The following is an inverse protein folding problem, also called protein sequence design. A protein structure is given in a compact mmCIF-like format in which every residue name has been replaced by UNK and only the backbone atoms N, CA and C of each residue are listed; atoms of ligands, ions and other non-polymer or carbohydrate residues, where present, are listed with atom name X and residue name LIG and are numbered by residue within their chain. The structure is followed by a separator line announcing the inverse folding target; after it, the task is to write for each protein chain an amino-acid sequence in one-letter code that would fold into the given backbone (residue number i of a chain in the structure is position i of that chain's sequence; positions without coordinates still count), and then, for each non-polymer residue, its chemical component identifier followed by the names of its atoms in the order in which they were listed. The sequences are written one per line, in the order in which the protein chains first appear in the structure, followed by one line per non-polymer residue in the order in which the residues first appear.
data_IF_575772713657
#
_entry.id   IF_575772713657
#
_cell.length_a   1.000
_cell.length_b   1.000
_cell.length_c   1.000
_cell.angle_alpha   90.00
_cell.angle_beta   90.00
_cell.angle_gamma   90.00
#
_symmetry.space_group_name_H-M   'P 1'
#
loop_
_entity.id
_entity.type
_entity.pdbx_description
1 polymer ?
#
# COMPACT_ATOMS: atom_id res chain seq x y z
N UNK A 1 2.93 -22.44 -11.01
CA UNK A 1 2.24 -22.26 -12.08
C UNK A 1 0.95 -23.69 -12.02
N UNK A 2 0.26 -23.75 -12.01
CA UNK A 2 -1.14 -24.52 -12.19
C UNK A 2 -2.00 -24.29 -13.94
N UNK A 3 -2.70 -25.33 -13.99
CA UNK A 3 -3.65 -25.22 -14.92
C UNK A 3 -4.72 -26.44 -14.78
N UNK A 4 -5.72 -26.62 -15.52
CA UNK A 4 -7.10 -27.71 -15.53
C UNK A 4 -6.84 -28.36 -16.20
N UNK A 5 -6.45 -30.08 -15.87
CA UNK A 5 -6.58 -31.11 -17.04
C UNK A 5 -7.34 -31.14 -18.19
N UNK A 6 -7.06 -31.88 -19.77
CA UNK A 6 -7.56 -31.93 -20.59
C UNK A 6 -7.81 -33.40 -20.43
N UNK A 7 -8.96 -33.63 -20.79
CA UNK A 7 -10.39 -34.96 -20.04
C UNK A 7 -9.26 -36.68 -21.08
N UNK A 8 -8.20 -36.42 -21.56
CA UNK A 8 -7.57 -37.39 -22.10
C UNK A 8 -6.00 -37.70 -21.58
N UNK A 9 -6.26 -37.17 -20.73
CA UNK A 9 -4.42 -37.22 -20.78
C UNK A 9 -3.41 -36.56 -21.41
N UNK A 10 -2.29 -36.41 -21.42
CA UNK A 10 -1.53 -35.85 -22.58
C UNK A 10 0.05 -35.44 -22.14
N UNK A 11 0.71 -34.97 -22.74
CA UNK A 11 2.15 -34.13 -22.38
C UNK A 11 1.81 -33.05 -22.53
N UNK A 12 1.70 -32.06 -21.19
CA UNK A 12 1.98 -30.56 -21.67
C UNK A 12 2.94 -29.88 -21.75
N UNK A 13 3.03 -28.97 -22.77
CA UNK A 13 4.03 -27.98 -23.13
C UNK A 13 3.83 -26.63 -22.44
N UNK A 14 4.83 -26.14 -21.62
CA UNK A 14 4.57 -24.93 -20.57
C UNK A 14 5.41 -24.08 -21.64
N UNK A 15 5.29 -22.92 -21.99
CA UNK A 15 6.39 -21.56 -22.21
C UNK A 15 6.12 -20.69 -21.18
N UNK A 16 7.20 -20.27 -20.58
CA UNK A 16 7.37 -18.97 -20.35
C UNK A 16 8.21 -17.97 -20.91
N UNK A 17 7.62 -16.24 -20.60
CA UNK A 17 8.84 -15.21 -21.26
C UNK A 17 8.11 -14.03 -20.53
N UNK A 18 9.07 -12.97 -20.92
CA UNK A 18 9.09 -11.85 -20.65
C UNK A 18 8.20 -10.89 -21.41
N UNK A 19 8.20 -11.36 -22.84
CA UNK A 19 7.78 -11.12 -23.72
C UNK A 19 6.25 -11.30 -23.95
N UNK A 20 5.80 -10.36 -24.11
CA UNK A 20 3.36 -10.53 -24.20
C UNK A 20 3.26 -11.45 -25.46
N UNK A 21 4.19 -11.57 -26.60
CA UNK A 21 4.23 -12.53 -27.83
C UNK A 21 4.82 -13.67 -27.83
N UNK A 22 5.58 -14.25 -26.58
CA UNK A 22 6.27 -15.22 -26.45
C UNK A 22 7.29 -15.53 -27.87
N UNK A 23 8.38 -14.09 -27.94
CA UNK A 23 9.17 -14.05 -28.66
C UNK A 23 10.72 -14.19 -28.46
N UNK A 24 10.54 -14.41 -27.38
CA UNK A 24 12.21 -14.99 -26.45
C UNK A 24 11.92 -16.45 -26.15
N UNK A 25 11.47 -17.02 -25.83
CA UNK A 25 10.65 -17.95 -25.15
C UNK A 25 11.61 -18.61 -24.47
N UNK A 26 11.61 -17.99 -23.16
CA UNK A 26 12.83 -17.88 -22.00
C UNK A 26 12.64 -19.45 -21.51
N UNK A 27 11.54 -20.11 -21.40
CA UNK A 27 11.48 -21.15 -20.85
C UNK A 27 10.35 -22.05 -21.66
N UNK A 28 10.66 -23.14 -22.32
CA UNK A 28 10.01 -24.02 -23.16
C UNK A 28 10.36 -25.14 -22.31
N UNK A 29 9.14 -26.25 -21.46
CA UNK A 29 9.01 -27.59 -21.16
C UNK A 29 8.13 -28.33 -21.08
N UNK A 30 7.71 -29.74 -21.29
CA UNK A 30 7.03 -30.77 -21.15
C UNK A 30 7.13 -31.46 -19.34
N UNK A 31 5.64 -31.42 -19.35
CA UNK A 31 5.45 -32.41 -18.14
C UNK A 31 4.06 -33.13 -18.64
N UNK A 32 3.86 -33.81 -17.64
CA UNK A 32 2.41 -35.13 -17.35
C UNK A 32 1.89 -34.85 -16.88
N UNK A 33 2.26 -33.35 -15.55
CA UNK A 33 1.80 -33.23 -14.43
C UNK A 33 0.87 -31.77 -14.84
N UNK A 34 -0.69 -31.66 -13.82
CA UNK A 34 -0.89 -30.04 -14.32
C UNK A 34 -0.41 -28.98 -13.27
N UNK A 35 1.26 -28.77 -12.77
CA UNK A 35 1.52 -28.33 -12.54
C UNK A 35 2.98 -27.72 -12.98
N UNK A 36 3.39 -27.04 -12.66
CA UNK A 36 4.96 -26.67 -12.84
C UNK A 36 5.30 -25.54 -11.61
N UNK A 37 6.68 -25.61 -11.59
CA UNK A 37 7.52 -25.10 -10.56
C UNK A 37 9.04 -25.09 -11.35
N UNK A 38 9.24 -23.67 -12.17
CA UNK A 38 10.56 -23.64 -12.89
C UNK A 38 11.60 -23.75 -11.85
N UNK A 39 12.87 -24.44 -12.30
CA UNK A 39 14.14 -24.62 -11.97
C UNK A 39 15.23 -24.17 -11.90
N UNK A 40 14.60 -22.63 -12.16
CA UNK A 40 15.88 -21.22 -12.77
C UNK A 40 15.20 -20.44 -11.99
N UNK A 41 15.70 -19.20 -11.56
CA UNK A 41 15.12 -17.81 -11.29
C UNK A 41 14.36 -17.07 -12.24
N UNK A 42 13.20 -16.53 -11.99
CA UNK A 42 12.50 -16.22 -13.13
C UNK A 42 13.64 -14.69 -13.18
N UNK A 43 13.56 -13.90 -14.00
CA UNK A 43 14.07 -12.74 -14.32
C UNK A 43 12.93 -11.54 -14.06
N UNK A 44 13.08 -10.07 -12.90
CA UNK A 44 12.69 -9.51 -12.39
C UNK A 44 11.90 -8.19 -13.23
N UNK A 45 10.90 -9.03 -13.33
CA UNK A 45 10.45 -8.47 -14.63
C UNK A 45 8.42 -9.26 -14.71
N UNK A 46 7.70 -8.45 -15.96
CA UNK A 46 6.52 -8.85 -15.68
C UNK A 46 6.46 -10.17 -16.37
N UNK A 47 6.61 -11.36 -16.19
CA UNK A 47 6.21 -12.89 -16.68
C UNK A 47 4.83 -13.01 -17.36
N UNK A 48 5.06 -13.11 -18.51
CA UNK A 48 3.67 -14.06 -19.42
C UNK A 48 4.11 -15.79 -19.58
N UNK A 49 3.10 -16.48 -19.15
CA UNK A 49 2.99 -17.78 -19.28
C UNK A 49 2.02 -18.73 -20.02
N UNK A 50 1.85 -19.46 -20.80
CA UNK A 50 0.77 -20.14 -21.51
C UNK A 50 1.55 -22.04 -21.42
N UNK A 51 0.22 -23.17 -21.57
CA UNK A 51 0.01 -24.31 -21.64
C UNK A 51 -0.49 -24.57 -23.10
N UNK A 52 -0.21 -25.74 -23.46
CA UNK A 52 -0.35 -26.62 -24.48
C UNK A 52 -0.63 -28.06 -24.51
N UNK A 53 -1.95 -28.76 -24.90
CA UNK A 53 -1.47 -30.35 -24.71
C UNK A 53 -1.12 -30.93 -25.85
N UNK A 54 -0.56 -31.99 -26.22
CA UNK A 54 0.05 -32.26 -27.04
C UNK A 54 0.84 -31.15 -28.17
N UNK A 55 0.29 -31.20 -29.34
CA UNK A 55 0.25 -29.88 -30.43
C UNK A 55 -0.98 -29.39 -30.58
N UNK A 56 -1.83 -29.40 -29.59
CA UNK A 56 -2.91 -28.45 -29.64
C UNK A 56 -2.98 -26.58 -29.76
N UNK A 57 -3.96 -26.56 -29.35
CA UNK A 57 -3.68 -24.60 -29.34
C UNK A 57 -3.13 -24.31 -28.06
N UNK A 58 -2.59 -23.20 -27.69
CA UNK A 58 -1.96 -22.79 -26.66
C UNK A 58 -3.33 -22.52 -25.93
N UNK A 59 -3.25 -22.15 -24.55
CA UNK A 59 -4.35 -21.48 -23.36
C UNK A 59 -4.19 -20.07 -23.55
N UNK A 60 -5.15 -19.18 -23.54
CA UNK A 60 -5.40 -18.10 -22.63
C UNK A 60 -3.63 -17.80 -22.33
N UNK A 61 -2.96 -16.76 -22.15
CA UNK A 61 -2.02 -16.24 -21.61
C UNK A 61 -1.94 -15.88 -20.08
N UNK A 62 -1.20 -15.77 -19.09
CA UNK A 62 -1.60 -15.81 -17.75
C UNK A 62 -0.19 -14.95 -17.26
N UNK A 63 -0.75 -14.03 -16.38
CA UNK A 63 0.75 -13.27 -16.33
C UNK A 63 1.15 -12.71 -14.35
N UNK A 64 1.98 -12.99 -14.17
CA UNK A 64 2.64 -12.19 -12.99
C UNK A 64 3.48 -11.32 -12.81
N UNK A 65 4.25 -10.91 -12.20
CA UNK A 65 5.59 -9.73 -12.18
C UNK A 65 6.16 -10.09 -10.88
N UNK A 66 7.81 -10.35 -11.41
CA UNK A 66 8.79 -10.76 -9.90
C UNK A 66 9.12 -9.56 -10.11
N UNK A 67 9.51 -9.14 -8.70
CA UNK A 67 9.75 -7.83 -8.24
C UNK A 67 11.18 -7.95 -7.81
N UNK A 68 12.00 -6.50 -7.22
CA UNK A 68 13.07 -7.13 -6.48
C UNK A 68 12.48 -6.82 -4.94
N UNK A 69 12.63 -7.57 -4.41
CA UNK A 69 11.97 -7.97 -2.90
C UNK A 69 13.12 -7.59 -1.86
N UNK A 70 14.11 -7.03 -2.47
CA UNK A 70 15.29 -6.48 -1.28
C UNK A 70 14.99 -5.44 -0.81
N UNK A 71 13.79 -4.67 -1.25
CA UNK A 71 13.44 -3.65 -0.29
C UNK A 71 12.51 -3.57 0.29
N UNK A 72 12.21 -3.72 1.97
CA UNK A 72 11.82 -3.71 2.66
C UNK A 72 10.29 -2.79 2.26
N UNK A 73 9.01 -3.79 2.81
CA UNK A 73 7.43 -3.11 2.65
C UNK A 73 7.08 -2.10 3.47
N UNK A 74 7.03 -1.41 4.15
CA UNK A 74 6.78 -0.46 4.92
C UNK A 74 5.16 -0.58 5.91
N UNK A 75 4.78 -0.51 6.79
CA UNK A 75 3.80 -0.65 7.22
C UNK A 75 3.46 0.75 8.13
N UNK A 76 2.41 1.78 7.57
CA UNK A 76 2.25 2.84 7.49
C UNK A 76 1.48 2.72 9.08
N UNK A 77 2.16 4.14 9.85
CA UNK A 77 1.43 4.55 11.48
C UNK A 77 0.33 4.77 10.73
N UNK A 78 -0.53 4.08 12.07
CA UNK A 78 -2.34 4.37 12.20
C UNK A 78 -2.55 4.43 13.37
N UNK A 79 -3.07 5.40 13.98
CA UNK A 79 -3.35 6.87 13.25
C UNK A 79 -2.06 7.52 13.09
N UNK A 80 -1.94 8.12 11.90
CA UNK A 80 -0.87 9.01 11.42
C UNK A 80 -0.74 10.35 12.14
N UNK A 81 -1.57 10.49 13.09
CA UNK A 81 -1.47 11.80 14.50
C UNK A 81 -1.91 10.78 15.69
N UNK A 82 0.08 11.06 16.37
CA UNK A 82 -0.15 10.63 17.54
C UNK A 82 0.26 11.96 18.43
N UNK A 83 -0.42 11.65 20.17
CA UNK A 83 -0.46 12.84 21.03
C UNK A 83 0.98 12.59 21.03
N UNK A 84 1.66 13.92 21.84
CA UNK A 84 2.77 13.61 22.57
C UNK A 84 3.34 12.74 23.72
N UNK A 85 4.52 12.34 24.00
CA UNK A 85 4.61 11.19 24.71
C UNK A 85 4.27 10.13 24.38
N UNK A 86 3.58 9.82 23.34
CA UNK A 86 2.82 8.79 22.67
C UNK A 86 4.42 7.74 22.27
N UNK A 87 4.34 6.59 22.29
CA UNK A 87 5.88 5.30 21.91
C UNK A 87 5.05 4.62 20.81
N UNK A 88 5.67 5.68 19.16
CA UNK A 88 5.29 4.65 18.13
C UNK A 88 6.42 3.68 17.90
N UNK A 89 5.06 2.88 17.54
CA UNK A 89 5.74 1.52 16.73
C UNK A 89 6.11 1.48 15.16
N UNK A 90 7.17 1.19 14.72
CA UNK A 90 7.16 1.03 13.20
C UNK A 90 7.27 -0.14 12.98
N UNK A 91 6.81 -0.46 11.60
CA UNK A 91 6.72 -1.61 11.22
C UNK A 91 6.75 -2.19 10.05
N UNK A 92 7.47 -3.15 9.41
CA UNK A 92 7.80 -3.29 7.62
C UNK A 92 7.49 -5.24 7.89
N UNK A 93 7.13 -5.78 6.06
CA UNK A 93 7.67 -6.88 6.08
C UNK A 93 9.17 -7.36 5.67
N UNK A 94 9.52 -8.23 6.08
CA UNK A 94 10.69 -8.86 5.95
C UNK A 94 11.49 -8.65 4.61
N UNK A 95 12.20 -8.17 4.07
CA UNK A 95 13.17 -8.34 2.46
C UNK A 95 13.70 -9.73 1.98
N UNK A 96 13.82 -10.14 1.20
CA UNK A 96 14.44 -11.49 0.61
C UNK A 96 16.07 -11.41 1.13
N UNK A 97 16.28 -11.76 1.91
CA UNK A 97 18.30 -12.02 2.29
C UNK A 97 18.12 -11.44 3.32
N UNK A 98 17.63 -10.48 3.68
CA UNK A 98 17.65 -9.63 5.11
C UNK A 98 18.04 -10.17 6.33
N UNK A 99 18.75 -9.87 7.13
CA UNK A 99 19.05 -10.22 8.12
C UNK A 99 19.12 -8.86 9.53
N UNK A 100 18.82 -8.14 9.06
CA UNK A 100 19.24 -6.78 9.15
C UNK A 100 18.48 -5.10 8.80
N UNK A 101 17.63 -4.35 9.62
CA UNK A 101 17.37 -3.43 8.94
C UNK A 101 17.50 -2.25 9.50
N UNK A 102 17.41 -1.14 8.35
CA UNK A 102 17.95 0.29 8.94
C UNK A 102 16.90 1.45 8.87
N UNK A 103 16.10 1.93 10.15
CA UNK A 103 14.74 2.66 10.47
C UNK A 103 15.81 3.96 10.63
N UNK A 104 15.52 4.74 9.80
CA UNK A 104 15.79 6.05 9.74
C UNK A 104 14.28 7.35 9.82
N UNK A 105 14.57 8.18 11.04
CA UNK A 105 13.35 9.05 11.64
C UNK A 105 13.89 9.84 10.94
N UNK A 106 12.83 11.22 10.77
CA UNK A 106 13.49 12.63 10.51
C UNK A 106 12.32 13.67 10.52
N UNK A 107 12.73 14.64 11.51
CA UNK A 107 11.74 15.53 11.56
C UNK A 107 11.62 16.42 10.59
N UNK A 108 10.12 16.67 9.86
CA UNK A 108 10.28 17.45 8.35
C UNK A 108 10.13 18.91 8.88
N UNK A 109 11.69 19.65 8.61
CA UNK A 109 11.82 21.33 8.56
C UNK A 109 13.06 21.28 9.36
N UNK A 110 13.47 20.32 9.68
CA UNK A 110 14.76 20.28 10.42
C UNK A 110 16.34 19.83 9.33
N UNK A 111 17.21 21.14 8.50
CA UNK A 111 17.60 20.74 7.78
C UNK A 111 18.63 20.08 8.12
N UNK A 112 19.21 19.30 9.31
CA UNK A 112 20.16 18.70 9.66
C UNK A 112 20.03 16.93 10.06
N UNK A 113 20.29 16.23 9.38
CA UNK A 113 20.07 14.67 9.80
C UNK A 113 19.15 13.83 10.73
N UNK A 114 18.89 12.82 10.18
CA UNK A 114 17.69 11.48 10.91
C UNK A 114 18.03 12.02 12.38
N UNK A 115 16.85 12.31 13.24
CA UNK A 115 17.08 12.64 14.43
C UNK A 115 16.95 11.27 15.00
N UNK A 116 16.44 9.83 14.60
CA UNK A 116 16.76 9.00 14.85
C UNK A 116 17.52 7.85 13.57
N UNK A 117 18.91 7.54 14.10
CA UNK A 117 19.00 5.98 12.96
C UNK A 117 19.12 4.77 13.73
N UNK A 118 18.77 3.45 13.70
CA UNK A 118 18.95 2.27 14.39
C UNK A 118 18.60 1.37 13.34
N UNK A 119 19.35 0.42 13.84
CA UNK A 119 19.50 -1.54 13.11
C UNK A 119 19.32 -2.10 14.14
N UNK A 120 18.02 -2.75 13.55
CA UNK A 120 17.34 -3.75 13.93
C UNK A 120 17.27 -4.98 13.33
N UNK A 121 17.40 -6.50 14.13
CA UNK A 121 17.11 -7.78 13.25
C UNK A 121 15.83 -7.77 13.01
N UNK A 122 15.02 -7.58 13.67
CA UNK A 122 13.73 -7.70 13.85
C UNK A 122 12.82 -6.66 12.41
N UNK A 123 11.11 -6.83 12.37
CA UNK A 123 10.47 -6.47 11.24
C UNK A 123 9.88 -5.85 11.81
N UNK A 124 10.37 -4.63 13.09
CA UNK A 124 10.07 -3.94 13.89
C UNK A 124 11.00 -2.73 14.37
N UNK A 125 10.16 -1.99 14.91
CA UNK A 125 11.24 -0.69 16.26
C UNK A 125 9.90 0.05 16.63
N UNK A 126 10.16 0.15 18.25
CA UNK A 126 9.38 1.27 18.98
C UNK A 126 10.75 2.46 19.20
N UNK A 127 10.29 3.51 19.24
CA UNK A 127 10.59 4.11 19.69
C UNK A 127 10.77 4.44 21.11
N UNK A 128 11.55 4.69 21.87
CA UNK A 128 11.58 4.61 23.32
C UNK A 128 12.00 6.33 23.64
N UNK A 129 12.33 6.92 23.02
CA UNK A 129 12.66 8.72 22.95
C UNK A 129 11.18 9.48 22.93
N UNK A 130 10.70 10.20 23.26
CA UNK A 130 9.85 11.42 23.28
C UNK A 130 10.01 12.21 21.98
N UNK A 131 9.40 12.10 21.02
CA UNK A 131 8.92 13.00 19.98
C UNK A 131 8.47 14.04 20.37
N UNK A 132 9.08 15.42 19.85
CA UNK A 132 8.72 16.83 19.91
C UNK A 132 7.12 16.80 19.08
N UNK A 133 6.34 18.26 19.31
CA UNK A 133 5.13 18.33 18.23
C UNK A 133 5.95 18.53 16.94
N UNK A 134 5.17 18.03 16.34
CA UNK A 134 5.86 18.11 14.58
C UNK A 134 5.63 17.17 13.55
N UNK A 135 6.14 17.48 12.43
CA UNK A 135 6.42 16.27 11.58
C UNK A 135 7.13 15.47 11.09
N UNK A 136 7.12 14.47 11.02
CA UNK A 136 8.17 13.36 10.62
C UNK A 136 7.29 12.71 10.07
N UNK A 137 8.92 12.32 9.23
CA UNK A 137 8.93 10.96 8.21
C UNK A 137 9.69 10.01 8.05
N UNK A 138 9.90 8.62 7.96
CA UNK A 138 10.34 7.26 7.86
C UNK A 138 10.65 6.85 7.14
N UNK A 139 11.20 5.67 6.54
CA UNK A 139 11.87 4.97 5.68
C UNK A 139 13.06 3.82 6.59
N UNK A 140 12.98 2.93 5.61
CA UNK A 140 13.64 1.52 5.88
C UNK A 140 14.45 1.03 5.10
N UNK A 141 15.40 0.62 5.11
CA UNK A 141 16.49 -0.15 4.23
C UNK A 141 17.16 -1.21 5.12
N UNK A 142 17.28 -2.28 3.84
CA UNK A 142 17.69 -3.89 4.58
C UNK A 142 19.19 -3.99 4.11
N UNK A 143 19.82 -4.75 4.96
CA UNK A 143 21.37 -4.59 4.84
C UNK A 143 22.31 -5.35 3.69
N UNK A 144 20.86 -5.97 2.88
CA UNK A 144 21.39 -6.42 1.43
C UNK A 144 21.87 -5.41 0.24
N UNK A 145 21.50 -4.30 1.02
CA UNK A 145 21.59 -2.91 0.50
C UNK A 145 21.05 -2.13 0.90
N UNK A 146 21.68 -1.52 1.93
CA UNK A 146 21.54 0.18 2.69
C UNK A 146 21.21 1.31 1.67
N UNK A 147 21.65 1.35 0.68
CA UNK A 147 21.09 2.54 0.06
C UNK A 147 20.15 2.26 -0.69
N UNK A 148 18.96 1.02 -0.71
CA UNK A 148 17.66 1.05 -1.26
C UNK A 148 16.93 1.27 0.45
N UNK A 149 15.97 1.96 0.10
CA UNK A 149 15.34 2.19 0.96
C UNK A 149 13.48 2.32 0.52
N UNK A 150 12.89 1.11 1.15
CA UNK A 150 10.95 1.88 1.00
C UNK A 150 10.85 2.99 0.77
N UNK A 151 9.54 3.06 -0.03
CA UNK A 151 8.95 4.15 0.44
C UNK A 151 8.83 4.82 1.68
N UNK A 152 8.68 6.43 1.62
CA UNK A 152 8.92 7.37 2.71
C UNK A 152 7.39 7.51 3.20
N UNK A 153 7.13 6.91 4.66
CA UNK A 153 5.64 7.33 5.41
C UNK A 153 6.19 8.44 6.20
N UNK A 154 5.00 9.44 6.36
CA UNK A 154 5.03 10.68 7.06
C UNK A 154 4.00 10.57 8.25
N UNK A 155 3.96 10.94 9.97
CA UNK A 155 3.13 11.21 10.59
C UNK A 155 3.26 12.33 11.44
N UNK A 156 3.02 12.83 12.07
CA UNK A 156 2.08 13.99 12.89
C UNK A 156 2.17 13.36 14.48
N UNK A 157 3.48 14.45 15.41
CA UNK A 157 3.31 14.37 16.60
C UNK A 157 2.32 15.82 17.10
N UNK A 158 0.92 15.31 18.14
CA UNK A 158 0.45 16.83 18.47
C UNK A 158 0.74 17.12 20.03
N UNK A 159 0.79 18.20 20.51
CA UNK A 159 0.79 18.20 22.00
C UNK A 159 -0.47 17.72 22.93
N UNK A 160 -0.08 17.02 23.69
CA UNK A 160 -0.89 16.49 24.94
C UNK A 160 -1.89 17.30 25.50
N UNK A 161 -1.72 18.95 25.61
CA UNK A 161 -2.38 19.92 26.07
C UNK A 161 -3.03 20.54 25.11
N UNK A 162 -4.04 21.28 25.12
CA UNK A 162 -5.28 21.91 24.33
C UNK A 162 -4.60 23.48 24.15
N UNK A 163 -3.91 23.82 25.35
CA UNK A 163 -3.33 25.00 25.48
C UNK A 163 -2.02 25.36 24.85
N UNK A 164 -1.32 24.64 24.12
CA UNK A 164 -0.41 25.23 22.89
C UNK A 164 -0.93 25.07 21.74
N UNK A 165 -2.24 25.34 21.23
CA UNK A 165 -2.88 24.87 20.16
C UNK A 165 -2.52 26.13 18.96
N UNK A 166 -1.37 26.14 18.39
CA UNK A 166 -1.20 27.10 17.19
C UNK A 166 -1.85 27.14 16.11
N UNK A 167 -2.69 28.06 15.89
CA UNK A 167 -3.83 27.73 14.25
C UNK A 167 -2.88 27.38 13.53
N UNK A 168 -1.57 27.62 13.42
CA UNK A 168 -0.38 27.37 12.09
C UNK A 168 -0.10 25.83 11.65
N UNK A 169 -0.37 24.69 12.45
CA UNK A 169 0.00 23.12 12.00
C UNK A 169 -1.33 22.73 11.57
N UNK A 170 -2.52 23.11 11.28
CA UNK A 170 -3.19 22.52 11.13
C UNK A 170 -3.72 22.85 9.95
N UNK A 171 -4.60 21.72 9.02
CA UNK A 171 -4.77 22.08 7.73
C UNK A 171 -5.67 23.16 8.42
N UNK A 172 -5.54 24.62 7.38
CA UNK A 172 -6.40 25.74 6.85
C UNK A 172 -7.90 25.62 6.09
N UNK A 173 -7.59 24.13 5.38
CA UNK A 173 -8.42 24.34 4.15
C UNK A 173 -8.99 22.59 4.20
N UNK A 174 -10.43 22.69 3.93
CA UNK A 174 -10.68 20.68 3.41
C UNK A 174 -10.07 20.12 2.41
N UNK A 175 -9.37 19.15 2.07
CA UNK A 175 -9.42 18.42 1.29
C UNK A 175 -9.30 17.12 1.68
N UNK A 176 -9.55 16.30 -0.01
CA UNK A 176 -9.52 15.33 0.06
C UNK A 176 -8.23 15.33 -1.51
N UNK A 177 -7.12 13.89 -1.14
CA UNK A 177 -5.99 13.80 -1.94
C UNK A 177 -5.96 12.58 -2.87
N UNK A 178 -5.23 12.47 -3.79
CA UNK A 178 -5.49 11.39 -4.46
C UNK A 178 -4.88 10.22 -3.85
N UNK A 179 -5.54 9.23 -4.06
CA UNK A 179 -4.86 7.73 -3.32
C UNK A 179 -3.81 7.48 -3.75
N UNK A 180 -2.55 6.71 -2.91
CA UNK A 180 -1.13 6.43 -3.33
C UNK A 180 -1.11 4.92 -3.16
N UNK A 181 -0.49 4.42 -3.67
CA UNK A 181 -0.48 4.32 -5.13
C UNK A 181 -1.73 4.62 -5.60
N UNK A 182 -1.61 4.86 -7.25
CA UNK A 182 -2.95 4.50 -8.12
C UNK A 182 -2.32 4.94 -9.49
N UNK A 183 -2.02 3.46 -10.07
CA UNK A 183 -3.02 2.49 -9.81
C UNK A 183 -2.53 1.72 -8.93
N UNK A 184 -3.16 1.02 -7.95
CA UNK A 184 -2.71 -0.19 -6.95
C UNK A 184 -2.94 -1.27 -6.96
N UNK A 185 -2.65 -2.36 -5.99
CA UNK A 185 -2.77 -3.65 -6.33
C UNK A 185 -2.10 -4.24 -4.80
N UNK A 186 -3.01 -4.50 -4.08
CA UNK A 186 -4.74 -4.71 -3.58
C UNK A 186 -5.01 -3.42 -2.91
N UNK A 187 -3.94 -2.94 -2.29
CA UNK A 187 -4.15 -1.90 -1.64
C UNK A 187 -3.69 -0.49 -1.57
N UNK A 188 -4.18 0.57 -1.24
CA UNK A 188 -4.24 2.32 -1.02
C UNK A 188 -4.26 2.92 -0.22
N UNK A 189 -3.75 3.74 0.34
CA UNK A 189 -3.87 4.91 0.84
C UNK A 189 -4.69 6.62 0.69
N UNK A 190 -5.78 6.86 1.36
CA UNK A 190 -6.58 7.88 1.14
C UNK A 190 -6.38 8.85 1.46
N UNK A 191 -5.50 10.02 1.77
CA UNK A 191 -5.35 11.12 2.76
C UNK A 191 -6.50 11.79 2.80
N UNK A 192 -6.91 12.44 3.69
CA UNK A 192 -7.83 14.07 3.89
C UNK A 192 -6.89 14.90 4.84
N UNK A 193 -7.60 15.80 4.56
CA UNK A 193 -7.48 16.98 5.58
C UNK A 193 -8.55 17.79 6.11
N UNK A 194 -8.39 17.71 7.32
CA UNK A 194 -9.73 18.39 8.30
C UNK A 194 -9.53 19.70 9.27
N UNK A 195 -10.04 20.68 8.30
CA UNK A 195 -9.36 22.10 9.78
C UNK A 195 -10.00 22.20 10.89
N UNK A 196 -11.10 21.44 11.09
CA UNK A 196 -11.81 21.77 12.26
C UNK A 196 -12.47 19.88 12.55
N UNK A 197 -12.74 19.88 13.81
CA UNK A 197 -13.44 18.24 14.34
C UNK A 197 -14.52 18.44 13.59
N UNK A 198 -14.63 17.44 12.73
CA UNK A 198 -16.08 16.93 11.48
C UNK A 198 -16.50 15.28 11.89
N UNK A 199 -17.50 15.12 11.77
CA UNK A 199 -17.98 13.82 11.65
C UNK A 199 -17.63 13.46 10.15
N UNK A 200 -17.41 12.30 9.81
CA UNK A 200 -16.50 12.16 8.65
C UNK A 200 -17.50 10.58 8.39
N UNK A 201 -17.48 10.67 6.90
CA UNK A 201 -17.88 9.75 6.45
C UNK A 201 -16.97 9.76 5.14
N UNK A 202 -16.35 8.28 5.12
CA UNK A 202 -15.58 8.18 3.86
C UNK A 202 -15.46 6.76 3.38
N UNK A 203 -16.37 6.80 2.07
CA UNK A 203 -16.95 5.81 1.52
C UNK A 203 -16.38 5.29 -0.17
N UNK A 204 -15.95 4.37 -0.35
CA UNK A 204 -15.82 3.57 -1.58
C UNK A 204 -17.21 3.07 -2.85
N UNK A 205 -16.97 3.09 -3.84
CA UNK A 205 -18.03 2.82 -5.09
C UNK A 205 -17.24 2.29 -6.05
N UNK A 206 -18.16 1.50 -6.63
CA UNK A 206 -17.70 0.98 -7.71
C UNK A 206 -18.16 1.93 -8.92
N UNK A 207 -17.48 1.71 -10.64
CA UNK A 207 -17.67 2.23 -11.63
C UNK A 207 -18.99 2.73 -11.70
N UNK A 208 -20.41 1.70 -11.28
CA UNK A 208 -21.43 1.96 -11.43
C UNK A 208 -22.25 2.75 -10.26
N UNK A 209 -21.25 3.20 -9.08
CA UNK A 209 -21.49 4.38 -8.41
C UNK A 209 -22.50 3.31 -7.04
N UNK A 210 -22.29 1.81 -6.82
CA UNK A 210 -22.47 0.97 -6.09
C UNK A 210 -21.33 1.68 -4.78
N UNK A 211 -22.69 0.77 -3.45
CA UNK A 211 -21.64 1.19 -2.23
C UNK A 211 -20.68 -0.28 -2.43
N UNK A 212 -19.61 0.16 -2.25
CA UNK A 212 -18.38 -1.54 -2.04
C UNK A 212 -18.03 -1.40 -0.97
N UNK A 213 -17.77 -0.23 0.17
CA UNK A 213 -17.13 -0.70 1.41
C UNK A 213 -16.88 1.10 2.16
N UNK A 214 -17.51 1.30 3.10
CA UNK A 214 -17.81 2.51 4.27
C UNK A 214 -15.87 2.12 4.80
N UNK A 215 -15.34 2.91 4.83
CA UNK A 215 -13.91 3.10 5.46
C UNK A 215 -14.18 4.08 6.73
N UNK A 216 -14.71 5.00 6.71
CA UNK A 216 -15.03 6.03 7.79
C UNK A 216 -15.87 6.39 8.21
N UNK A 217 -16.96 5.88 9.68
CA UNK A 217 -18.33 6.75 9.97
C UNK A 217 -18.39 7.13 11.01
N UNK A 218 -17.80 8.19 11.56
CA UNK A 218 -17.40 8.50 13.01
C UNK A 218 -16.94 9.97 13.28
N UNK A 219 -16.54 10.73 14.27
CA UNK A 219 -16.23 11.67 14.86
C UNK A 219 -14.78 11.80 14.51
N UNK A 220 -14.02 12.48 13.65
CA UNK A 220 -13.11 12.59 13.64
C UNK A 220 -12.29 14.07 13.98
N UNK A 221 -11.25 14.31 14.92
CA UNK A 221 -10.51 15.63 15.11
C UNK A 221 -9.90 16.47 14.05
N UNK A 222 -9.96 17.76 14.17
CA UNK A 222 -9.16 18.77 13.17
C UNK A 222 -7.47 18.13 12.87
N UNK A 223 -7.07 18.14 11.97
CA UNK A 223 -6.27 17.24 11.86
C UNK A 223 -5.81 16.62 9.73
N UNK A 224 -4.79 16.13 9.31
CA UNK A 224 -4.55 15.19 8.53
C UNK A 224 -4.79 13.76 8.97
N UNK A 225 -5.20 12.81 8.14
CA UNK A 225 -5.82 11.84 8.09
C UNK A 225 -5.61 10.63 7.36
N UNK A 226 -5.47 9.64 7.09
CA UNK A 226 -4.97 8.53 6.03
C UNK A 226 -5.57 6.98 6.69
N UNK A 227 -5.99 6.31 5.36
CA UNK A 227 -6.75 5.68 5.67
C UNK A 227 -6.64 4.92 4.54
N UNK A 228 -6.66 3.32 4.68
CA UNK A 228 -5.95 1.96 3.56
C UNK A 228 -7.41 1.79 3.21
N UNK A 229 -7.32 1.21 2.16
CA UNK A 229 -8.59 0.56 1.28
C UNK A 229 -7.52 -0.46 0.56
N UNK A 230 -8.04 -2.19 0.85
CA UNK A 230 -7.09 -3.14 0.86
C UNK A 230 -8.05 -3.60 -0.89
N UNK A 231 -8.79 -2.96 -1.42
CA UNK A 231 -9.49 -3.08 -2.68
C UNK A 231 -10.65 -4.74 -2.33
N UNK A 232 -11.15 -4.57 -0.92
CA UNK A 232 -12.19 -5.70 -0.41
C UNK A 232 -13.78 -4.65 0.06
N UNK A 233 -14.34 -5.31 -0.37
CA UNK A 233 -16.33 -4.97 -0.06
C UNK A 233 -16.08 -5.33 1.48
N UNK A 234 -17.33 -4.74 1.88
CA UNK A 234 -17.87 -5.14 3.54
C UNK A 234 -17.90 -5.85 4.10
N UNK A 235 -18.13 -7.01 3.50
CA UNK A 235 -18.02 -8.23 3.52
C UNK A 235 -17.04 -9.32 3.17
N UNK A 236 -15.53 -8.22 3.30
CA UNK A 236 -14.78 -8.69 2.78
C UNK A 236 -14.00 -9.39 1.72
N UNK A 237 -15.44 -9.69 0.66
CA UNK A 237 -15.07 -10.18 -1.03
C UNK A 237 -14.08 -9.14 -1.77
N UNK A 238 -13.20 -10.19 -2.08
CA UNK A 238 -12.38 -9.14 -3.26
C UNK A 238 -12.91 -8.41 -4.47
N UNK A 239 -12.62 -7.41 -4.66
CA UNK A 239 -13.06 -6.79 -5.51
C UNK A 239 -12.37 -6.80 -7.19
N UNK A 240 -12.78 -6.79 -8.36
CA UNK A 240 -11.72 -6.59 -9.34
C UNK A 240 -11.14 -5.93 -9.68
N UNK A 241 -10.51 -5.66 -10.59
CA UNK A 241 -9.66 -5.07 -11.37
C UNK A 241 -10.49 -4.27 -12.03
N UNK A 242 -10.07 -2.47 -12.27
CA UNK A 242 -11.14 -1.91 -12.40
C UNK A 242 -11.20 -0.02 -11.87
N UNK A 243 -11.92 0.82 -12.33
CA UNK A 243 -11.99 2.35 -11.66
C UNK A 243 -12.69 2.18 -10.72
N UNK A 244 -12.75 2.92 -9.55
CA UNK A 244 -13.17 2.70 -8.55
C UNK A 244 -13.30 4.50 -7.98
N UNK A 245 -14.31 5.01 -6.91
CA UNK A 245 -14.38 6.25 -6.74
C UNK A 245 -14.40 6.06 -4.88
N UNK A 246 -13.76 7.29 -4.78
CA UNK A 246 -14.11 7.57 -2.96
C UNK A 246 -14.80 8.53 -3.02
N UNK A 247 -15.47 9.11 -2.03
CA UNK A 247 -16.50 10.06 -1.40
C UNK A 247 -16.19 10.38 -0.28
N UNK A 248 -15.55 11.57 0.39
CA UNK A 248 -15.67 12.10 1.87
C UNK A 248 -16.51 12.69 1.84
N UNK A 249 -17.43 12.52 3.35
CA UNK A 249 -18.53 13.90 3.47
C UNK A 249 -17.80 13.89 5.20
N UNK A 250 -17.89 15.51 5.43
CA UNK A 250 -17.57 15.84 6.71
C UNK A 250 -18.32 16.89 7.04
N UNK A 251 -18.53 17.02 8.25
CA UNK A 251 -19.69 17.58 8.93
C UNK A 251 -19.17 18.25 9.88
N UNK A 252 -18.93 19.89 10.23
CA UNK A 252 -18.34 20.71 11.42
C UNK A 252 -19.42 20.52 12.69
N UNK A 253 -18.40 19.86 13.62
CA UNK A 253 -19.20 19.70 14.78
C UNK A 253 -19.82 20.88 15.37
N UNK A 254 -19.17 22.62 15.17
CA UNK A 254 -19.91 23.43 15.92
C UNK A 254 -20.92 24.01 15.20
N UNK A 255 -21.68 25.22 15.74
CA UNK A 255 -22.74 26.06 15.45
C UNK A 255 -23.11 26.57 14.25
N UNK A 256 -21.97 26.28 13.73
CA UNK A 256 -22.04 26.71 12.20
C UNK A 256 -21.99 25.36 11.12
N UNK A 257 -22.89 24.40 11.50
CA UNK A 257 -22.40 23.08 10.20
C UNK A 257 -21.95 23.26 8.99
N UNK A 258 -20.55 23.57 8.82
CA UNK A 258 -20.05 23.37 7.51
C UNK A 258 -20.44 21.96 7.03
N UNK A 259 -20.73 21.64 5.76
CA UNK A 259 -20.85 20.50 5.26
C UNK A 259 -19.81 20.35 3.82
N UNK A 260 -18.61 19.35 4.36
CA UNK A 260 -17.84 19.56 3.01
C UNK A 260 -18.04 17.97 2.47
N UNK A 261 -17.92 17.84 0.88
CA UNK A 261 -18.22 16.73 0.36
C UNK A 261 -17.37 16.65 -0.98
N UNK A 262 -16.49 16.07 -1.44
CA UNK A 262 -15.50 15.64 -2.10
C UNK A 262 -15.39 13.89 -3.04
N UNK A 263 -15.10 13.74 -4.27
CA UNK A 263 -15.00 12.58 -4.74
C UNK A 263 -13.60 12.76 -5.92
N UNK A 264 -12.85 11.44 -5.42
CA UNK A 264 -12.31 11.31 -6.23
C UNK A 264 -12.41 9.93 -7.24
N UNK A 265 -11.40 9.73 -8.00
CA UNK A 265 -11.43 8.27 -8.95
C UNK A 265 -9.77 7.44 -8.33
N UNK A 266 -9.93 6.51 -8.52
CA UNK A 266 -8.93 5.65 -8.48
C UNK A 266 -8.57 4.31 -9.21
N UNK A 267 -7.86 3.95 -9.28
CA UNK A 267 -7.94 2.45 -10.25
C UNK A 267 -6.79 1.11 -9.81
N UNK A 268 -8.02 0.37 -9.82
CA UNK A 268 -7.10 -0.57 -9.20
C UNK A 268 -6.75 -1.93 -10.58
N UNK A 269 -6.11 -2.84 -10.15
CA UNK A 269 -5.17 -4.06 -10.95
C UNK A 269 -4.86 -4.33 -10.21
N UNK A 270 -4.71 -5.68 -9.85
CA UNK A 270 -5.27 -7.15 -9.52
C UNK A 270 -4.44 -7.45 -10.77
#
# INVERSE_FOLDING_TARGET
MTWHPVRSGGIYTIQVDTSASFSTSFIVQQTTDTTFVPLINLPIDTIHWRVRCNSGIWSQKDVFIIQNDSVPLIIPITPDTLLAGSSPVFRWCSAVGATNYRIEIDSCGAILTPYTISFVADTFFSLLTTLKSGRYSWKVSADVNFNRYSITDTFWIVPSSAAEWNKNTLPKVFALHANLPNPFNPSTTIQYDLPENCVVELTVFNAQGRLVRRLVTRAMPAGYHRVEWDGRAQDNTAQPSGVYFYRIRAAGVGDNRTLYSLTKKMVMVQ
#
